data_IF_377466980850
#
_entry.id   IF_377466980850
#
_cell.length_a   1.000
_cell.length_b   1.000
_cell.length_c   1.000
_cell.angle_alpha   90.00
_cell.angle_beta   90.00
_cell.angle_gamma   90.00
#
_symmetry.space_group_name_H-M   'P 1'
#
loop_
_entity.id
_entity.type
_entity.pdbx_description
1 polymer ?
#
# COMPACT_ATOMS: atom_id res chain seq x y z
N UNK A 1 -27.84 1.56 19.62
CA UNK A 1 -27.59 2.92 18.72
C UNK A 1 -26.43 2.19 17.56
N UNK A 2 -27.14 2.18 16.07
CA UNK A 2 -26.53 1.21 15.41
C UNK A 2 -25.60 2.05 14.84
N UNK A 3 -24.35 2.26 14.97
CA UNK A 3 -23.21 3.08 13.87
C UNK A 3 -23.66 2.74 12.24
N UNK A 4 -23.99 3.45 11.49
CA UNK A 4 -23.87 3.86 10.31
C UNK A 4 -23.02 2.74 10.13
N UNK A 5 -22.84 2.09 8.74
CA UNK A 5 -21.90 1.06 7.76
C UNK A 5 -20.72 1.70 7.80
N UNK A 6 -19.41 1.63 7.76
CA UNK A 6 -18.17 2.81 6.87
C UNK A 6 -18.88 2.67 5.92
N UNK A 7 -19.07 4.12 5.20
CA UNK A 7 -19.41 4.16 3.68
C UNK A 7 -18.02 4.05 3.13
N UNK A 8 -17.73 2.81 2.73
CA UNK A 8 -16.26 2.98 1.84
C UNK A 8 -16.96 3.18 0.33
N UNK A 9 -17.48 3.67 0.15
CA UNK A 9 -17.96 4.29 -0.68
C UNK A 9 -17.19 4.97 -2.30
N UNK A 10 -16.66 3.75 -3.44
CA UNK A 10 -15.60 4.18 -4.25
C UNK A 10 -16.49 4.83 -4.73
N UNK A 11 -16.65 5.89 -5.33
CA UNK A 11 -17.09 7.05 -6.02
C UNK A 11 -16.47 7.27 -7.15
N UNK A 12 -15.18 7.37 -7.21
CA UNK A 12 -13.90 8.19 -8.36
C UNK A 12 -12.47 7.28 -8.20
N UNK A 13 -12.71 5.66 -8.97
CA UNK A 13 -11.36 5.26 -8.69
C UNK A 13 -10.32 5.59 -9.57
N UNK A 14 -9.99 6.70 -10.32
CA UNK A 14 -8.93 6.70 -10.90
C UNK A 14 -8.09 7.50 -10.06
N UNK A 15 -8.61 8.77 -9.52
CA UNK A 15 -7.61 9.55 -8.50
C UNK A 15 -6.41 8.41 -7.08
N UNK A 16 -7.87 7.70 -6.65
CA UNK A 16 -7.42 6.95 -5.40
C UNK A 16 -6.14 5.67 -6.34
N UNK A 17 -6.39 5.27 -7.48
CA UNK A 17 -5.59 4.35 -7.74
C UNK A 17 -4.21 4.84 -8.68
N UNK A 18 -4.11 6.23 -9.07
CA UNK A 18 -3.17 7.05 -9.12
C UNK A 18 -2.66 7.31 -7.87
N UNK A 19 -3.06 7.72 -7.17
CA UNK A 19 -2.34 7.96 -6.12
C UNK A 19 -1.91 6.95 -5.39
N UNK A 20 -2.15 5.71 -5.49
CA UNK A 20 -1.66 4.40 -4.62
C UNK A 20 -0.73 4.12 -5.89
N UNK A 21 -1.07 4.19 -6.83
CA UNK A 21 0.49 3.65 -8.34
C UNK A 21 1.71 4.79 -7.90
N UNK A 22 1.52 6.22 -8.34
CA UNK A 22 2.34 7.14 -7.42
C UNK A 22 3.15 6.37 -6.60
N UNK A 23 2.62 6.33 -5.29
CA UNK A 23 3.26 6.08 -3.84
C UNK A 23 4.26 4.67 -3.96
N UNK A 24 4.06 3.99 -4.89
CA UNK A 24 4.56 2.52 -4.96
C UNK A 24 5.62 2.47 -6.30
N UNK A 25 5.59 3.88 -7.32
CA UNK A 25 6.36 3.78 -8.29
C UNK A 25 7.93 3.49 -8.01
N UNK A 26 8.51 3.37 -6.68
CA UNK A 26 9.77 2.95 -6.84
C UNK A 26 10.21 1.47 -6.55
N UNK A 27 8.82 1.04 -6.30
CA UNK A 27 8.91 -0.55 -6.57
C UNK A 27 8.55 -1.14 -7.91
N UNK A 28 8.38 0.11 -8.92
CA UNK A 28 7.55 -0.66 -10.43
C UNK A 28 8.83 -0.76 -11.22
N UNK A 29 8.86 -1.13 -12.39
CA UNK A 29 9.68 -0.84 -13.47
C UNK A 29 8.78 0.67 -14.33
N UNK A 30 7.66 0.41 -14.71
CA UNK A 30 6.20 1.73 -15.06
C UNK A 30 5.13 0.85 -14.60
N UNK A 31 3.95 2.20 -14.64
CA UNK A 31 2.39 1.85 -14.81
C UNK A 31 1.91 2.39 -15.34
N UNK A 32 0.45 2.22 -16.00
CA UNK A 32 -0.16 3.27 -16.87
C UNK A 32 -1.91 2.81 -16.42
N UNK A 33 -2.69 3.83 -16.13
CA UNK A 33 -3.85 3.67 -15.99
C UNK A 33 -4.53 3.55 -17.38
N UNK A 34 -5.30 2.32 -17.25
CA UNK A 34 -6.36 1.82 -18.36
C UNK A 34 -7.43 3.05 -18.37
N UNK A 35 -7.34 4.30 -18.80
CA UNK A 35 -8.65 4.93 -18.60
C UNK A 35 -9.49 4.58 -19.78
N UNK A 36 -9.54 4.15 -20.74
CA UNK A 36 -10.55 3.27 -21.51
C UNK A 36 -11.25 2.19 -21.24
N UNK A 37 -10.93 1.84 -20.47
CA UNK A 37 -11.16 0.42 -19.96
C UNK A 37 -11.74 0.38 -18.18
N UNK A 38 -12.08 1.75 -17.46
CA UNK A 38 -11.66 2.20 -16.37
C UNK A 38 -13.20 2.63 -16.43
N UNK A 39 -14.01 3.10 -14.94
CA UNK A 39 -15.75 3.57 -15.34
C UNK A 39 -15.61 4.55 -13.35
N UNK A 40 -16.04 5.49 -13.21
CA UNK A 40 -15.98 6.62 -14.20
C UNK A 40 -14.89 7.47 -14.54
N UNK A 41 -15.22 7.82 -16.18
CA UNK A 41 -13.77 8.58 -16.59
C UNK A 41 -13.96 9.73 -16.67
N UNK A 42 -15.16 10.75 -17.27
CA UNK A 42 -15.45 11.81 -16.84
C UNK A 42 -16.67 12.38 -15.69
N UNK A 43 -16.35 14.04 -15.97
CA UNK A 43 -17.27 14.53 -14.73
C UNK A 43 -19.00 13.88 -15.19
N UNK A 44 -19.48 13.50 -16.05
CA UNK A 44 -20.20 12.85 -16.90
C UNK A 44 -21.02 12.04 -15.94
N UNK A 45 -20.25 11.14 -15.73
CA UNK A 45 -20.00 9.67 -15.47
C UNK A 45 -19.97 9.67 -14.08
N UNK A 46 -19.24 10.68 -13.10
CA UNK A 46 -19.44 10.68 -11.96
C UNK A 46 -20.60 10.88 -11.24
N UNK A 47 -21.50 11.85 -11.93
CA UNK A 47 -22.72 12.63 -11.49
C UNK A 47 -23.60 11.34 -11.74
N UNK A 48 -23.42 10.34 -13.08
CA UNK A 48 -24.44 9.28 -12.86
C UNK A 48 -23.79 8.21 -12.14
N UNK A 49 -22.96 8.04 -11.49
CA UNK A 49 -22.64 7.13 -10.18
C UNK A 49 -23.08 7.90 -8.84
N UNK A 50 -23.30 9.11 -8.80
CA UNK A 50 -23.49 9.90 -7.14
C UNK A 50 -25.13 9.58 -7.22
N UNK A 51 -25.65 10.00 -8.50
CA UNK A 51 -27.03 9.82 -8.28
C UNK A 51 -27.73 7.84 -8.07
N UNK A 52 -26.91 7.06 -8.92
CA UNK A 52 -27.11 6.08 -8.86
C UNK A 52 -27.17 5.34 -7.40
N UNK A 53 -25.79 5.64 -6.50
CA UNK A 53 -25.67 5.59 -5.19
C UNK A 53 -27.07 6.32 -4.57
N UNK A 54 -27.17 7.74 -4.60
CA UNK A 54 -28.32 8.33 -3.94
C UNK A 54 -29.69 7.59 -3.85
N UNK A 55 -29.92 6.83 -5.18
CA UNK A 55 -30.76 6.15 -5.14
C UNK A 55 -31.03 4.61 -4.98
N UNK A 56 -29.92 3.86 -5.00
CA UNK A 56 -29.66 2.34 -4.53
C UNK A 56 -28.74 2.12 -3.47
N UNK A 57 -28.19 3.05 -3.09
CA UNK A 57 -27.51 2.87 -1.72
C UNK A 57 -25.63 2.04 -2.05
N UNK A 58 -25.70 1.91 -3.54
CA UNK A 58 -24.81 1.05 -4.22
C UNK A 58 -24.03 1.70 -5.34
N UNK A 59 -22.53 1.64 -5.66
CA UNK A 59 -22.07 2.18 -6.84
C UNK A 59 -21.19 0.93 -7.75
N UNK A 60 -22.17 -0.25 -8.13
CA UNK A 60 -21.83 -1.27 -8.90
C UNK A 60 -21.68 -0.51 -10.37
N UNK A 61 -20.10 -1.26 -10.85
CA UNK A 61 -19.77 -0.92 -12.13
C UNK A 61 -18.62 0.25 -11.72
N UNK A 62 -18.44 0.84 -10.63
CA UNK A 62 -17.14 1.85 -10.57
C UNK A 62 -16.10 0.60 -10.13
N UNK A 63 -15.06 1.24 -10.95
CA UNK A 63 -14.05 0.40 -11.47
C UNK A 63 -12.83 1.16 -11.87
N UNK A 64 -11.81 1.17 -11.39
CA UNK A 64 -10.91 1.38 -12.10
C UNK A 64 -9.70 0.21 -12.66
N UNK A 65 -8.51 0.29 -13.65
CA UNK A 65 -8.05 -0.48 -14.59
C UNK A 65 -6.63 -0.18 -14.43
N UNK A 66 -5.57 -1.16 -13.99
CA UNK A 66 -3.74 -0.19 -14.62
C UNK A 66 -3.01 -1.54 -14.64
N UNK A 67 -1.98 -1.15 -15.42
CA UNK A 67 -1.17 -2.36 -15.91
C UNK A 67 0.12 -1.85 -14.94
N UNK A 68 0.77 -2.48 -14.74
CA UNK A 68 2.01 -2.56 -13.82
C UNK A 68 2.96 -3.41 -14.01
N UNK A 69 4.13 -2.87 -14.60
CA UNK A 69 5.41 -3.67 -14.99
C UNK A 69 6.12 -3.77 -13.62
N UNK A 70 6.22 -4.94 -13.49
CA UNK A 70 7.26 -5.25 -11.72
C UNK A 70 8.23 -5.00 -11.89
N UNK A 71 9.22 -4.92 -10.98
CA UNK A 71 10.77 -5.10 -11.43
C UNK A 71 11.74 -6.47 -11.43
N UNK A 72 12.79 -5.70 -11.98
CA UNK A 72 13.97 -7.38 -12.20
C UNK A 72 13.44 -8.12 -13.21
N UNK A 73 12.29 -7.88 -14.21
CA UNK A 73 11.63 -8.79 -15.18
C UNK A 73 10.87 -9.16 -14.41
N UNK A 74 10.33 -9.46 -13.27
CA UNK A 74 9.03 -10.26 -13.03
C UNK A 74 7.66 -10.41 -13.49
N UNK A 75 7.88 -9.25 -14.50
CA UNK A 75 6.32 -9.74 -15.88
C UNK A 75 5.54 -8.84 -15.47
N UNK A 76 4.06 -8.73 -16.14
CA UNK A 76 3.21 -7.52 -15.96
C UNK A 76 2.09 -8.37 -15.43
N UNK A 77 1.38 -7.25 -14.92
CA UNK A 77 0.15 -7.50 -13.98
C UNK A 77 -0.94 -6.46 -14.55
N UNK A 78 -2.07 -6.64 -15.00
CA UNK A 78 -3.08 -6.13 -15.03
C UNK A 78 -4.06 -6.61 -14.09
N UNK A 79 -4.45 -5.15 -12.87
CA UNK A 79 -5.48 -5.30 -12.17
C UNK A 79 -6.35 -4.26 -11.63
N UNK A 80 -7.59 -4.89 -11.97
CA UNK A 80 -9.34 -4.27 -11.18
C UNK A 80 -8.74 -3.69 -9.71
N UNK A 81 -9.08 -2.43 -10.07
CA UNK A 81 -9.55 -1.91 -8.25
C UNK A 81 -10.61 -1.59 -8.26
N UNK A 82 -12.14 -1.81 -7.49
CA UNK A 82 -13.49 -1.41 -7.02
C UNK A 82 -13.45 -1.58 -5.79
N UNK A 83 -14.63 -1.51 -5.12
CA UNK A 83 -15.07 -1.56 -3.63
C UNK A 83 -14.28 -2.89 -3.01
N UNK A 84 -13.75 -3.89 -3.83
CA UNK A 84 -13.76 -4.73 -2.76
C UNK A 84 -11.90 -4.98 -2.46
N UNK A 85 -11.35 -3.90 -3.03
CA UNK A 85 -9.80 -3.97 -3.57
C UNK A 85 -9.25 -4.10 -4.36
N UNK A 86 -8.28 -4.45 -4.65
CA UNK A 86 -7.41 -4.81 -5.76
C UNK A 86 -7.11 -6.19 -6.33
N UNK A 87 -8.00 -6.31 -7.32
CA UNK A 87 -8.35 -8.33 -8.14
C UNK A 87 -7.10 -7.73 -9.39
N UNK A 88 -6.03 -9.12 -9.15
CA UNK A 88 -5.10 -9.61 -10.19
C UNK A 88 -6.33 -10.22 -11.56
N UNK A 89 -6.23 -9.37 -12.53
CA UNK A 89 -7.66 -10.22 -13.87
C UNK A 89 -6.14 -11.00 -14.94
N UNK A 90 -5.01 -10.91 -15.21
CA UNK A 90 -3.95 -11.46 -15.81
C UNK A 90 -2.74 -11.20 -15.16
N UNK A 91 -1.65 -11.62 -15.56
CA UNK A 91 -0.20 -12.12 -14.94
C UNK A 91 0.64 -12.61 -16.26
N UNK A 92 1.67 -11.70 -16.77
CA UNK A 92 2.67 -12.24 -18.12
C UNK A 92 3.90 -11.97 -18.14
N UNK A 93 4.84 -12.69 -17.73
CA UNK A 93 4.57 -13.67 -17.04
C UNK A 93 5.15 -13.58 -15.65
N UNK A 94 4.58 -13.81 -14.26
CA UNK A 94 5.18 -13.20 -13.32
C UNK A 94 5.08 -15.18 -12.69
N UNK A 95 6.12 -15.57 -12.44
CA UNK A 95 6.95 -17.24 -12.24
C UNK A 95 5.51 -17.90 -11.56
N UNK A 96 5.26 -19.00 -12.56
CA UNK A 96 4.64 -20.27 -12.10
C UNK A 96 3.42 -20.26 -10.56
N UNK A 97 3.06 -19.37 -10.28
CA UNK A 97 2.15 -19.57 -9.15
C UNK A 97 1.05 -18.81 -9.75
N UNK A 98 0.10 -20.21 -10.53
CA UNK A 98 -1.31 -19.69 -10.71
C UNK A 98 -2.02 -19.32 -9.64
N UNK A 99 -2.31 -17.63 -9.48
CA UNK A 99 -2.68 -17.62 -8.13
C UNK A 99 -4.16 -18.10 -7.93
N UNK A 100 -4.80 -18.44 -7.19
CA UNK A 100 -6.43 -19.52 -7.52
C UNK A 100 -7.27 -18.40 -7.44
N UNK A 101 -8.56 -18.42 -7.97
CA UNK A 101 -8.72 -17.24 -8.39
C UNK A 101 -9.74 -16.38 -7.46
N UNK A 102 -9.93 -17.05 -6.64
CA UNK A 102 -10.85 -17.01 -4.81
C UNK A 102 -9.32 -15.81 -4.21
N UNK A 103 -8.37 -16.17 -4.79
CA UNK A 103 -7.10 -15.11 -4.15
C UNK A 103 -6.59 -14.35 -4.81
N UNK A 104 -7.44 -13.72 -5.59
CA UNK A 104 -6.59 -12.64 -6.67
C UNK A 104 -6.99 -11.36 -6.04
N UNK A 105 -8.08 -11.22 -4.91
CA UNK A 105 -8.09 -9.79 -4.50
C UNK A 105 -7.35 -9.63 -3.41
N UNK A 106 -6.96 -8.31 -2.65
CA UNK A 106 -6.03 -8.16 -2.29
C UNK A 106 -6.62 -6.47 -1.67
N UNK A 107 -6.76 -5.89 -0.55
CA UNK A 107 -6.98 -5.05 -0.03
C UNK A 107 -6.23 -3.84 0.14
N UNK A 108 -4.88 -3.76 -0.25
CA UNK A 108 -4.52 -2.86 -0.69
C UNK A 108 -3.21 -3.38 -1.71
N UNK A 109 -2.93 -2.15 -2.33
CA UNK A 109 -2.09 -2.56 -3.51
C UNK A 109 -0.89 -2.72 -2.78
N UNK A 110 -0.23 -2.77 -1.49
CA UNK A 110 1.25 -3.04 -0.84
C UNK A 110 0.93 -4.49 -0.78
N UNK A 111 -0.28 -5.03 -0.01
CA UNK A 111 -0.53 -6.42 -0.06
C UNK A 111 -0.11 -7.50 -1.64
N UNK A 112 -0.73 -6.65 -2.51
CA UNK A 112 -0.76 -7.51 -3.95
C UNK A 112 1.13 -7.18 -4.10
N UNK A 113 1.00 -6.22 -4.16
CA UNK A 113 3.15 -6.59 -4.54
C UNK A 113 3.92 -7.39 -3.94
N UNK A 114 3.50 -7.20 -2.70
CA UNK A 114 4.50 -8.00 -1.78
C UNK A 114 4.15 -9.28 -2.19
N UNK A 115 2.82 -9.86 -2.38
CA UNK A 115 2.54 -11.22 -2.99
C UNK A 115 2.99 -11.86 -3.81
N UNK A 116 3.19 -10.23 -5.27
CA UNK A 116 3.59 -10.64 -6.52
C UNK A 116 4.79 -10.66 -7.06
N UNK A 117 5.33 -9.72 -6.32
CA UNK A 117 6.96 -8.94 -6.49
C UNK A 117 7.87 -9.61 -5.21
N UNK A 118 8.84 -10.45 -5.17
CA UNK A 118 9.89 -10.27 -4.31
C UNK A 118 11.07 -9.04 -4.40
N UNK A 119 11.13 -8.43 -5.99
CA UNK A 119 11.83 -7.30 -5.72
C UNK A 119 11.09 -6.07 -5.39
N UNK A 120 10.19 -5.99 -5.64
CA UNK A 120 9.16 -4.97 -4.70
C UNK A 120 9.44 -4.82 -3.12
N UNK A 121 9.20 -5.86 -2.66
CA UNK A 121 10.15 -6.54 -1.45
C UNK A 121 11.39 -6.16 -1.18
N UNK A 122 12.61 -6.31 -1.91
CA UNK A 122 13.80 -5.96 -1.78
C UNK A 122 13.89 -4.23 -1.70
N UNK A 123 12.71 -3.81 -2.92
CA UNK A 123 13.06 -2.16 -3.08
C UNK A 123 12.31 -1.17 -2.06
N UNK A 124 11.21 -1.54 -0.89
CA UNK A 124 10.77 -1.05 -0.05
C UNK A 124 11.61 -1.28 1.00
N UNK A 125 12.09 -2.25 1.14
CA UNK A 125 13.11 -2.43 2.15
C UNK A 125 14.74 -1.49 2.38
N UNK A 126 14.85 -1.05 1.01
CA UNK A 126 15.90 0.05 0.40
C UNK A 126 15.57 1.28 0.91
N UNK A 127 13.86 0.93 0.62
CA UNK A 127 13.25 3.26 1.11
C UNK A 127 13.39 3.12 2.33
N UNK A 128 13.26 2.33 3.06
CA UNK A 128 12.90 2.05 4.49
C UNK A 128 14.27 2.25 5.23
N UNK A 129 15.62 2.13 4.40
CA UNK A 129 16.32 2.29 5.30
C UNK A 129 17.00 3.49 4.66
N UNK A 130 16.83 4.18 3.69
CA UNK A 130 17.28 5.60 3.34
C UNK A 130 16.55 6.22 4.35
N UNK A 131 15.59 5.94 5.02
CA UNK A 131 15.26 7.18 6.23
C UNK A 131 15.85 7.09 7.39
N UNK A 132 16.45 5.99 7.41
CA UNK A 132 17.41 5.84 9.11
C UNK A 132 19.23 6.14 8.74
N UNK A 133 19.28 5.91 7.45
CA UNK A 133 20.61 6.84 7.22
C UNK A 133 20.59 8.51 7.65
N UNK A 134 19.26 8.98 7.21
CA UNK A 134 19.62 10.42 7.77
C UNK A 134 19.06 10.74 9.34
N UNK A 135 19.03 9.50 10.50
CA UNK A 135 18.64 9.38 11.76
C UNK A 135 19.79 9.86 12.43
N UNK A 136 19.59 10.72 14.08
CA UNK A 136 20.86 11.07 14.80
C UNK A 136 21.73 9.68 14.84
N UNK A 137 23.02 9.28 14.72
CA UNK A 137 23.51 8.37 14.79
C UNK A 137 23.60 7.41 16.43
N UNK A 138 23.61 6.25 16.40
CA UNK A 138 23.98 5.95 17.99
C UNK A 138 24.76 6.54 18.76
N UNK A 139 24.77 7.52 19.04
CA UNK A 139 25.22 8.49 20.03
C UNK A 139 24.52 9.31 21.13
N UNK A 140 23.41 8.62 21.62
CA UNK A 140 23.03 8.71 22.90
C UNK A 140 22.69 7.88 23.95
N UNK A 141 23.52 7.01 23.95
CA UNK A 141 23.50 5.75 25.01
C UNK A 141 24.70 5.22 24.94
N UNK A 142 26.00 6.08 24.86
CA UNK A 142 27.47 5.89 25.10
C UNK A 142 28.16 7.01 26.23
N UNK A 143 27.07 7.74 26.91
CA UNK A 143 27.54 8.72 27.85
C UNK A 143 27.08 8.32 28.70
N UNK A 144 27.25 6.99 29.47
CA UNK A 144 26.58 6.83 30.85
C UNK A 144 27.76 5.87 31.22
N UNK A 145 29.29 5.58 30.59
CA UNK A 145 29.90 4.15 30.97
C UNK A 145 31.47 4.73 31.54
N UNK A 146 31.82 6.02 31.53
CA UNK A 146 33.13 6.54 31.84
C UNK A 146 33.05 7.84 32.90
N UNK A 147 32.60 7.40 33.81
CA UNK A 147 33.47 8.37 35.09
C UNK A 147 33.66 7.58 36.46
N UNK A 148 34.98 7.04 35.95
CA UNK A 148 35.01 6.11 37.28
C UNK A 148 36.14 7.26 38.08
N UNK A 149 35.93 7.96 39.47
CA UNK A 149 36.62 8.16 40.40
C UNK A 149 36.13 9.24 41.34
N UNK A 150 36.02 8.64 42.31
CA UNK A 150 35.89 9.49 43.82
C UNK A 150 35.02 9.63 44.44
N UNK A 151 34.10 8.98 45.28
CA UNK A 151 33.48 9.43 46.12
C UNK A 151 32.25 8.27 47.24
N UNK A 152 32.57 7.89 47.85
CA UNK A 152 31.75 7.84 49.23
C UNK A 152 30.77 6.52 48.92
N UNK A 153 30.91 5.52 49.81
CA UNK A 153 29.73 4.63 50.46
C UNK A 153 29.00 5.30 50.73
N UNK A 154 27.64 5.38 50.60
CA UNK A 154 26.33 5.45 51.63
C UNK A 154 25.73 4.49 51.35
N UNK A 155 25.51 3.17 51.99
CA UNK A 155 24.11 2.37 51.92
C UNK A 155 22.85 2.75 52.85
N UNK A 156 22.19 2.42 51.26
CA UNK A 156 20.89 3.20 51.87
C UNK A 156 20.11 2.55 53.00
N UNK A 157 19.79 3.06 54.27
CA UNK A 157 18.93 2.46 55.34
C UNK A 157 17.62 2.23 54.80
N UNK A 158 17.16 1.17 54.02
CA UNK A 158 15.84 0.66 53.94
C UNK A 158 15.27 -0.94 53.98
N UNK A 159 16.24 -1.18 55.51
CA UNK A 159 15.79 -3.04 55.81
C UNK A 159 15.44 -2.73 57.35
N UNK A 160 14.53 -1.77 57.91
CA UNK A 160 13.24 -2.79 58.74
C UNK A 160 12.14 -3.13 58.28
#
# INVERSE_FOLDING_TARGET
MSSPPPDNILLDPLPELTAALESHAFGLTSFSILTGESYPRNEQEREAVRAQHASTGGTEGVVGRARLVLLAGEGVVLVRFDQRGYTVESTTPTRDAAIPEDQRTFESLDALLIALSPAYVAAMQSELMKRFEGGPGPSRWRDLDDSDGDGAEDEPAWID
#
